data_IF_259684005418
#
_entry.id   IF_259684005418
#
_cell.length_a   1.000
_cell.length_b   1.000
_cell.length_c   1.000
_cell.angle_alpha   90.00
_cell.angle_beta   90.00
_cell.angle_gamma   90.00
#
_symmetry.space_group_name_H-M   'P 1'
#
loop_
_entity.id
_entity.type
_entity.pdbx_description
1 polymer ?
2 non-polymer ?
3 non-polymer ?
4 non-polymer ?
5 non-polymer ?
6 water ?
#
# COMPACT_ATOMS: atom_id res chain seq x y z
N UNK A 1 17.72 -21.05 5.04
CA UNK A 1 16.54 -20.96 5.91
C UNK A 1 15.29 -21.22 5.10
N UNK A 2 14.15 -21.35 5.78
CA UNK A 2 12.91 -21.75 5.13
C UNK A 2 12.43 -20.66 4.16
N UNK A 3 11.65 -21.10 3.18
CA UNK A 3 10.97 -20.18 2.27
C UNK A 3 9.51 -20.10 2.68
N UNK A 4 8.97 -18.87 2.78
CA UNK A 4 7.69 -18.64 3.42
C UNK A 4 6.89 -17.65 2.58
N UNK A 5 5.61 -17.95 2.36
CA UNK A 5 4.65 -17.02 1.77
C UNK A 5 3.45 -16.91 2.71
N UNK A 6 2.97 -15.69 2.90
CA UNK A 6 1.80 -15.39 3.73
C UNK A 6 0.72 -14.77 2.84
N UNK A 7 -0.53 -14.88 3.27
CA UNK A 7 -1.65 -14.37 2.49
C UNK A 7 -2.84 -14.14 3.40
N UNK A 8 -3.67 -13.14 3.12
CA UNK A 8 -5.02 -13.13 3.71
C UNK A 8 -5.74 -14.42 3.33
N UNK A 9 -6.64 -14.86 4.21
CA UNK A 9 -7.28 -16.16 4.01
C UNK A 9 -8.18 -16.20 2.79
N UNK A 10 -8.77 -15.07 2.43
CA UNK A 10 -9.71 -15.02 1.33
C UNK A 10 -9.71 -13.59 0.82
N UNK A 11 -9.46 -13.43 -0.48
CA UNK A 11 -9.45 -12.12 -1.12
C UNK A 11 -10.57 -12.11 -2.15
N UNK A 12 -11.46 -11.11 -2.04
CA UNK A 12 -12.67 -11.00 -2.84
C UNK A 12 -12.69 -9.63 -3.50
N UNK A 13 -13.06 -9.60 -4.78
CA UNK A 13 -13.10 -8.35 -5.52
C UNK A 13 -14.20 -8.39 -6.57
N UNK A 14 -15.01 -7.34 -6.64
CA UNK A 14 -15.93 -7.17 -7.76
C UNK A 14 -16.85 -5.99 -7.52
N UNK A 15 -17.57 -5.62 -8.58
CA UNK A 15 -18.49 -4.49 -8.46
C UNK A 15 -19.66 -4.86 -7.57
N UNK A 16 -20.06 -3.94 -6.69
CA UNK A 16 -21.15 -4.17 -5.76
C UNK A 16 -20.84 -5.13 -4.62
N UNK A 17 -19.56 -5.46 -4.42
CA UNK A 17 -19.22 -6.46 -3.41
C UNK A 17 -19.64 -6.04 -2.00
N UNK A 18 -19.81 -4.75 -1.74
CA UNK A 18 -20.28 -4.32 -0.41
C UNK A 18 -21.65 -4.92 -0.10
N UNK A 19 -22.48 -5.11 -1.13
CA UNK A 19 -23.83 -5.65 -0.93
C UNK A 19 -23.81 -7.09 -0.45
N UNK A 20 -22.68 -7.78 -0.64
CA UNK A 20 -22.55 -9.18 -0.27
C UNK A 20 -21.70 -9.39 0.97
N UNK A 21 -21.31 -8.29 1.64
CA UNK A 21 -20.47 -8.37 2.84
C UNK A 21 -21.06 -9.31 3.87
N UNK A 22 -22.36 -9.17 4.15
CA UNK A 22 -22.99 -9.97 5.19
C UNK A 22 -22.86 -11.46 4.96
N UNK A 23 -23.14 -11.91 3.73
CA UNK A 23 -22.99 -13.33 3.44
C UNK A 23 -21.53 -13.78 3.47
N UNK A 24 -20.59 -12.91 3.06
CA UNK A 24 -19.18 -13.26 3.12
C UNK A 24 -18.67 -13.35 4.56
N UNK A 25 -19.21 -12.52 5.46
CA UNK A 25 -18.69 -12.42 6.82
C UNK A 25 -19.33 -13.43 7.76
N UNK A 26 -20.54 -13.88 7.46
CA UNK A 26 -21.28 -14.74 8.37
C UNK A 26 -20.52 -16.01 8.79
N UNK A 27 -19.79 -16.71 7.92
CA UNK A 27 -19.06 -17.90 8.40
C UNK A 27 -17.98 -17.57 9.42
N UNK A 28 -17.57 -16.31 9.56
CA UNK A 28 -16.49 -15.91 10.45
C UNK A 28 -16.96 -15.57 11.86
N UNK A 29 -18.01 -14.75 11.97
CA UNK A 29 -18.47 -14.26 13.27
C UNK A 29 -19.81 -13.55 13.08
N UNK A 30 -20.52 -13.36 14.19
CA UNK A 30 -21.88 -12.82 14.20
C UNK A 30 -21.98 -11.36 14.62
N UNK A 31 -21.03 -10.82 15.39
CA UNK A 31 -21.15 -9.47 15.94
C UNK A 31 -19.91 -8.67 15.55
N UNK A 32 -20.10 -7.67 14.72
CA UNK A 32 -19.01 -7.00 14.03
C UNK A 32 -18.87 -5.57 14.51
N UNK A 33 -17.66 -5.20 14.91
CA UNK A 33 -17.31 -3.80 15.09
C UNK A 33 -16.86 -3.26 13.73
N UNK A 34 -17.52 -2.20 13.26
CA UNK A 34 -17.24 -1.62 11.95
C UNK A 34 -16.52 -0.30 12.17
N UNK A 35 -15.21 -0.29 11.92
CA UNK A 35 -14.40 0.93 11.91
C UNK A 35 -14.44 1.54 10.51
N UNK A 36 -15.01 2.72 10.37
CA UNK A 36 -15.03 3.37 9.07
C UNK A 36 -14.75 4.85 9.13
N UNK A 37 -14.05 5.43 8.15
CA UNK A 37 -13.86 6.87 8.25
C UNK A 37 -15.16 7.56 7.87
N UNK A 38 -15.35 8.75 8.43
CA UNK A 38 -16.63 9.42 8.34
C UNK A 38 -17.06 9.65 6.90
N UNK A 39 -16.11 9.94 6.01
CA UNK A 39 -16.48 10.18 4.62
C UNK A 39 -17.07 8.91 4.00
N UNK A 40 -16.40 7.78 4.22
CA UNK A 40 -16.86 6.50 3.70
C UNK A 40 -18.23 6.13 4.27
N UNK A 41 -18.41 6.30 5.59
CA UNK A 41 -19.71 5.98 6.17
C UNK A 41 -20.78 6.89 5.60
N UNK A 42 -20.40 8.13 5.24
CA UNK A 42 -21.34 9.03 4.58
C UNK A 42 -22.06 8.42 3.40
N UNK A 43 -21.33 7.68 2.55
CA UNK A 43 -22.01 7.04 1.43
C UNK A 43 -22.27 5.54 1.61
N UNK A 44 -21.52 4.85 2.49
CA UNK A 44 -21.60 3.39 2.56
C UNK A 44 -22.33 2.83 3.79
N UNK A 45 -22.62 3.65 4.80
CA UNK A 45 -23.13 3.07 6.04
C UNK A 45 -24.48 2.37 5.84
N UNK A 46 -25.37 2.96 5.03
CA UNK A 46 -26.68 2.36 4.82
C UNK A 46 -26.57 1.00 4.12
N UNK A 47 -25.81 0.92 3.02
CA UNK A 47 -25.65 -0.36 2.33
C UNK A 47 -25.02 -1.40 3.24
N UNK A 48 -23.98 -1.00 3.96
CA UNK A 48 -23.26 -1.92 4.83
C UNK A 48 -24.16 -2.44 5.95
N UNK A 49 -24.90 -1.54 6.59
CA UNK A 49 -25.85 -1.95 7.62
C UNK A 49 -26.86 -2.96 7.06
N UNK A 50 -27.38 -2.70 5.85
CA UNK A 50 -28.36 -3.62 5.27
C UNK A 50 -27.74 -4.99 5.01
N UNK A 51 -26.55 -5.01 4.43
CA UNK A 51 -25.91 -6.29 4.10
C UNK A 51 -25.75 -7.16 5.34
N UNK A 52 -25.22 -6.59 6.42
CA UNK A 52 -25.00 -7.37 7.64
C UNK A 52 -26.33 -7.75 8.29
N UNK A 53 -27.28 -6.80 8.37
CA UNK A 53 -28.56 -7.09 9.01
C UNK A 53 -29.30 -8.21 8.26
N UNK A 54 -29.28 -8.17 6.92
CA UNK A 54 -30.00 -9.19 6.15
C UNK A 54 -29.40 -10.57 6.37
N UNK A 55 -28.11 -10.65 6.66
CA UNK A 55 -27.44 -11.92 6.93
C UNK A 55 -27.53 -12.32 8.38
N UNK A 56 -28.22 -11.55 9.21
CA UNK A 56 -28.40 -11.90 10.61
C UNK A 56 -27.23 -11.53 11.50
N UNK A 57 -26.40 -10.58 11.09
CA UNK A 57 -25.22 -10.18 11.85
C UNK A 57 -25.51 -8.88 12.59
N UNK A 58 -24.89 -8.73 13.76
CA UNK A 58 -24.91 -7.47 14.48
C UNK A 58 -23.78 -6.58 13.99
N UNK A 59 -24.05 -5.27 13.91
CA UNK A 59 -23.06 -4.31 13.46
C UNK A 59 -23.04 -3.14 14.43
N UNK A 60 -21.88 -2.88 15.02
CA UNK A 60 -21.68 -1.71 15.87
C UNK A 60 -20.80 -0.74 15.09
N UNK A 61 -21.40 0.35 14.60
CA UNK A 61 -20.69 1.29 13.74
C UNK A 61 -19.87 2.22 14.62
N UNK A 62 -18.57 2.33 14.32
CA UNK A 62 -17.66 3.17 15.09
C UNK A 62 -16.89 4.08 14.14
N UNK A 63 -17.32 5.32 13.97
CA UNK A 63 -16.59 6.26 13.11
C UNK A 63 -15.13 6.39 13.55
N UNK A 64 -14.23 6.33 12.57
CA UNK A 64 -12.79 6.30 12.79
C UNK A 64 -12.26 7.70 13.08
N UNK A 65 -11.36 7.80 14.07
CA UNK A 65 -10.77 9.08 14.46
C UNK A 65 -9.75 9.66 13.49
N UNK A 66 -9.28 8.90 12.50
CA UNK A 66 -8.42 9.41 11.44
C UNK A 66 -6.98 8.91 11.47
N UNK A 67 -6.47 8.56 12.64
CA UNK A 67 -5.08 8.12 12.81
C UNK A 67 -5.04 6.72 13.40
N UNK A 68 -4.11 5.88 12.90
CA UNK A 68 -3.85 4.58 13.49
C UNK A 68 -2.90 4.78 14.67
N UNK A 69 -3.46 4.98 15.86
CA UNK A 69 -2.72 5.31 17.06
C UNK A 69 -3.12 4.35 18.17
N UNK A 70 -2.26 4.24 19.18
CA UNK A 70 -2.56 3.36 20.31
C UNK A 70 -3.79 3.85 21.07
N UNK A 71 -3.93 5.17 21.21
CA UNK A 71 -5.10 5.73 21.87
C UNK A 71 -6.37 5.38 21.10
N UNK A 72 -6.32 5.42 19.76
CA UNK A 72 -7.50 5.12 18.97
C UNK A 72 -7.86 3.65 19.04
N UNK A 73 -6.85 2.78 19.05
CA UNK A 73 -7.10 1.34 19.18
C UNK A 73 -7.80 1.03 20.50
N UNK A 74 -7.36 1.65 21.60
CA UNK A 74 -8.00 1.39 22.89
C UNK A 74 -9.39 1.98 22.96
N UNK A 75 -9.60 3.14 22.34
CA UNK A 75 -10.94 3.73 22.28
C UNK A 75 -11.93 2.78 21.60
N UNK A 76 -11.52 2.21 20.47
CA UNK A 76 -12.38 1.31 19.70
C UNK A 76 -12.59 -0.02 20.42
N UNK A 77 -11.56 -0.49 21.12
CA UNK A 77 -11.72 -1.70 21.91
C UNK A 77 -12.80 -1.52 22.98
N UNK A 78 -12.81 -0.36 23.65
CA UNK A 78 -13.84 -0.08 24.64
C UNK A 78 -15.23 -0.10 24.00
N UNK A 79 -15.37 0.56 22.85
CA UNK A 79 -16.64 0.58 22.12
C UNK A 79 -17.07 -0.83 21.73
N UNK A 80 -16.12 -1.62 21.21
CA UNK A 80 -16.41 -2.99 20.81
C UNK A 80 -16.88 -3.83 21.99
N UNK A 81 -16.24 -3.69 23.16
CA UNK A 81 -16.64 -4.45 24.33
C UNK A 81 -18.06 -4.17 24.76
N UNK A 82 -18.49 -2.90 24.70
CA UNK A 82 -19.85 -2.57 25.09
C UNK A 82 -20.87 -3.32 24.24
N UNK A 83 -20.55 -3.54 22.96
CA UNK A 83 -21.47 -4.22 22.04
C UNK A 83 -21.19 -5.72 21.95
N UNK A 84 -20.27 -6.24 22.76
CA UNK A 84 -19.87 -7.65 22.72
C UNK A 84 -19.52 -8.09 21.28
N UNK A 85 -18.68 -7.29 20.63
CA UNK A 85 -18.28 -7.63 19.26
C UNK A 85 -17.31 -8.79 19.27
N UNK A 86 -17.43 -9.68 18.29
CA UNK A 86 -16.58 -10.86 18.20
C UNK A 86 -15.68 -10.85 16.96
N UNK A 87 -15.66 -9.74 16.22
CA UNK A 87 -14.86 -9.58 15.01
C UNK A 87 -14.83 -8.10 14.65
N UNK A 88 -13.89 -7.73 13.78
CA UNK A 88 -13.70 -6.34 13.36
C UNK A 88 -13.76 -6.26 11.84
N UNK A 89 -14.51 -5.28 11.34
CA UNK A 89 -14.52 -4.93 9.91
C UNK A 89 -13.98 -3.52 9.78
N UNK A 90 -12.87 -3.36 9.06
CA UNK A 90 -12.39 -2.03 8.72
C UNK A 90 -12.80 -1.72 7.29
N UNK A 91 -13.34 -0.51 7.09
CA UNK A 91 -13.77 -0.08 5.77
C UNK A 91 -13.27 1.34 5.52
N UNK A 92 -12.44 1.51 4.50
CA UNK A 92 -11.86 2.79 4.16
C UNK A 92 -10.48 2.62 3.53
N UNK A 93 -9.65 3.65 3.71
CA UNK A 93 -8.29 3.64 3.23
C UNK A 93 -7.31 3.07 4.24
N UNK A 94 -6.02 3.25 3.93
CA UNK A 94 -4.98 2.52 4.64
C UNK A 94 -4.97 2.73 6.14
N UNK A 95 -5.16 3.98 6.59
CA UNK A 95 -5.15 4.24 8.04
C UNK A 95 -6.30 3.54 8.74
N UNK A 96 -7.48 3.51 8.11
CA UNK A 96 -8.60 2.80 8.73
C UNK A 96 -8.31 1.31 8.81
N UNK A 97 -7.76 0.75 7.73
CA UNK A 97 -7.56 -0.69 7.65
C UNK A 97 -6.48 -1.15 8.62
N UNK A 98 -5.37 -0.39 8.72
CA UNK A 98 -4.34 -0.71 9.70
C UNK A 98 -4.90 -0.70 11.11
N UNK A 99 -5.78 0.26 11.42
CA UNK A 99 -6.38 0.34 12.75
C UNK A 99 -7.24 -0.89 13.03
N UNK A 100 -8.08 -1.29 12.07
CA UNK A 100 -8.90 -2.48 12.23
C UNK A 100 -8.06 -3.72 12.48
N UNK A 101 -6.96 -3.88 11.73
CA UNK A 101 -6.08 -5.04 11.91
C UNK A 101 -5.47 -5.05 13.31
N UNK A 102 -4.99 -3.89 13.75
CA UNK A 102 -4.35 -3.83 15.06
C UNK A 102 -5.37 -4.06 16.17
N UNK A 103 -6.56 -3.46 16.01
CA UNK A 103 -7.62 -3.66 17.00
C UNK A 103 -7.98 -5.13 17.10
N UNK A 104 -8.18 -5.80 15.97
CA UNK A 104 -8.55 -7.21 16.02
C UNK A 104 -7.44 -8.03 16.64
N UNK A 105 -6.18 -7.68 16.37
CA UNK A 105 -5.07 -8.37 17.03
C UNK A 105 -5.18 -8.24 18.55
N UNK A 106 -5.44 -7.04 19.06
CA UNK A 106 -5.46 -6.88 20.50
C UNK A 106 -6.73 -7.46 21.13
N UNK A 107 -7.85 -7.47 20.40
CA UNK A 107 -9.02 -8.20 20.88
C UNK A 107 -8.91 -9.70 20.65
N UNK A 108 -7.96 -10.15 19.84
CA UNK A 108 -7.82 -11.56 19.51
C UNK A 108 -9.10 -12.09 18.85
N UNK A 109 -9.48 -11.43 17.75
CA UNK A 109 -10.69 -11.78 17.00
C UNK A 109 -10.39 -11.70 15.51
N UNK A 110 -11.22 -12.33 14.67
CA UNK A 110 -11.00 -12.21 13.23
C UNK A 110 -11.16 -10.76 12.75
N UNK A 111 -10.53 -10.46 11.61
CA UNK A 111 -10.65 -9.15 10.99
C UNK A 111 -10.99 -9.31 9.52
N UNK A 112 -11.93 -8.49 9.07
CA UNK A 112 -12.25 -8.35 7.65
C UNK A 112 -11.90 -6.92 7.24
N UNK A 113 -11.42 -6.78 6.02
CA UNK A 113 -10.81 -5.55 5.54
C UNK A 113 -11.50 -5.19 4.23
N UNK A 114 -12.15 -4.03 4.19
CA UNK A 114 -12.87 -3.58 2.99
C UNK A 114 -12.25 -2.27 2.48
N UNK A 115 -11.25 -2.35 1.59
CA UNK A 115 -10.67 -1.13 1.02
C UNK A 115 -11.69 -0.43 0.14
N UNK A 116 -11.83 0.88 0.32
CA UNK A 116 -12.70 1.67 -0.53
C UNK A 116 -11.91 2.52 -1.49
N UNK A 117 -10.58 2.40 -1.44
CA UNK A 117 -9.65 2.87 -2.47
C UNK A 117 -8.59 1.78 -2.61
N UNK A 118 -7.91 1.79 -3.75
CA UNK A 118 -6.80 0.88 -4.01
C UNK A 118 -5.52 1.71 -4.10
N UNK A 119 -5.16 2.33 -2.97
CA UNK A 119 -4.12 3.35 -2.97
C UNK A 119 -2.78 2.85 -2.44
N UNK A 120 -2.75 1.72 -1.75
CA UNK A 120 -1.53 1.16 -1.19
C UNK A 120 -1.73 -0.34 -1.12
N UNK A 121 -0.66 -1.06 -0.77
CA UNK A 121 -0.75 -2.49 -0.52
C UNK A 121 -0.93 -2.83 0.96
N UNK A 122 -1.37 -1.86 1.76
CA UNK A 122 -1.73 -2.14 3.15
C UNK A 122 -2.80 -3.22 3.36
N UNK A 123 -3.87 -3.32 2.55
CA UNK A 123 -5.01 -4.18 2.96
C UNK A 123 -4.65 -5.62 3.33
N UNK A 124 -3.71 -6.24 2.63
CA UNK A 124 -3.51 -7.68 2.76
C UNK A 124 -2.43 -8.05 3.78
N UNK A 125 -1.65 -7.09 4.28
CA UNK A 125 -0.44 -7.44 4.99
C UNK A 125 -0.71 -7.71 6.48
N UNK A 126 0.20 -8.47 7.08
CA UNK A 126 0.21 -8.74 8.52
C UNK A 126 1.05 -7.68 9.23
N UNK A 127 0.60 -6.43 9.09
CA UNK A 127 1.37 -5.28 9.51
C UNK A 127 0.41 -4.12 9.70
N UNK A 128 0.59 -3.39 10.79
CA UNK A 128 -0.05 -2.10 11.00
C UNK A 128 1.03 -1.07 11.28
N UNK A 129 0.92 0.09 10.66
CA UNK A 129 1.85 1.19 10.92
C UNK A 129 1.21 2.08 11.97
N UNK A 130 1.83 2.14 13.14
CA UNK A 130 1.28 2.89 14.27
C UNK A 130 1.85 4.29 14.26
N UNK A 131 0.98 5.29 14.43
CA UNK A 131 1.36 6.69 14.51
C UNK A 131 0.95 7.25 15.87
N UNK A 132 1.58 8.34 16.26
CA UNK A 132 1.03 9.13 17.37
C UNK A 132 -0.26 9.79 16.93
N UNK A 133 -0.98 10.37 17.90
CA UNK A 133 -2.23 11.03 17.56
C UNK A 133 -2.01 12.22 16.66
N UNK A 134 -0.89 12.93 16.87
CA UNK A 134 -0.52 14.07 16.03
C UNK A 134 -0.15 13.65 14.61
N UNK A 135 0.09 12.37 14.35
CA UNK A 135 0.41 11.91 13.01
C UNK A 135 1.87 11.59 12.77
N UNK A 136 2.73 11.75 13.78
CA UNK A 136 4.12 11.35 13.64
C UNK A 136 4.23 9.83 13.66
N UNK A 137 5.08 9.28 12.79
CA UNK A 137 5.30 7.83 12.80
C UNK A 137 5.74 7.39 14.19
N UNK A 138 5.28 6.21 14.60
CA UNK A 138 5.62 5.66 15.91
C UNK A 138 6.34 4.33 15.81
N UNK A 139 5.76 3.34 15.13
CA UNK A 139 6.36 2.01 15.10
C UNK A 139 5.64 1.17 14.08
N UNK A 140 6.28 0.07 13.72
CA UNK A 140 5.67 -0.98 12.90
C UNK A 140 5.19 -2.07 13.84
N UNK A 141 3.88 -2.35 13.80
CA UNK A 141 3.31 -3.43 14.60
C UNK A 141 3.17 -4.64 13.70
N UNK A 142 4.03 -5.63 13.91
CA UNK A 142 4.00 -6.83 13.10
C UNK A 142 2.94 -7.78 13.65
N UNK A 143 2.09 -8.27 12.79
CA UNK A 143 0.95 -9.05 13.26
C UNK A 143 1.22 -10.54 13.07
N UNK A 144 0.67 -11.42 13.92
CA UNK A 144 0.96 -12.85 13.78
C UNK A 144 0.20 -13.52 12.65
N UNK A 145 -0.66 -12.80 11.95
CA UNK A 145 -1.66 -13.35 11.04
C UNK A 145 -2.01 -12.26 10.04
N UNK A 146 -2.19 -12.64 8.76
CA UNK A 146 -2.80 -11.71 7.81
C UNK A 146 -4.31 -11.64 8.06
N UNK A 147 -4.99 -10.61 7.51
CA UNK A 147 -6.45 -10.54 7.67
C UNK A 147 -7.15 -11.80 7.20
N UNK A 148 -8.23 -12.14 7.90
CA UNK A 148 -9.03 -13.31 7.51
C UNK A 148 -9.62 -13.14 6.11
N UNK A 149 -10.16 -11.96 5.81
CA UNK A 149 -10.77 -11.72 4.51
C UNK A 149 -10.53 -10.27 4.09
N UNK A 150 -10.38 -10.08 2.79
CA UNK A 150 -10.27 -8.77 2.17
C UNK A 150 -11.35 -8.69 1.09
N UNK A 151 -12.16 -7.64 1.12
CA UNK A 151 -13.31 -7.49 0.22
C UNK A 151 -13.21 -6.11 -0.42
N UNK A 152 -12.96 -6.09 -1.73
CA UNK A 152 -12.80 -4.85 -2.51
C UNK A 152 -14.02 -4.70 -3.42
N UNK A 153 -14.86 -3.71 -3.13
CA UNK A 153 -15.95 -3.34 -4.03
C UNK A 153 -15.37 -2.43 -5.12
N UNK A 154 -15.20 -2.95 -6.33
CA UNK A 154 -14.50 -2.18 -7.35
C UNK A 154 -15.32 -0.99 -7.84
N UNK A 155 -16.64 -1.02 -7.64
CA UNK A 155 -17.44 0.15 -7.99
C UNK A 155 -17.20 1.30 -7.01
N UNK A 156 -17.04 1.00 -5.73
CA UNK A 156 -16.69 2.05 -4.78
C UNK A 156 -15.31 2.62 -5.12
N UNK A 157 -14.35 1.74 -5.44
CA UNK A 157 -13.01 2.21 -5.79
C UNK A 157 -13.06 3.10 -7.03
N UNK A 158 -13.78 2.66 -8.06
CA UNK A 158 -13.86 3.43 -9.30
C UNK A 158 -14.50 4.79 -9.06
N UNK A 159 -15.44 4.89 -8.11
CA UNK A 159 -16.03 6.17 -7.77
C UNK A 159 -15.12 7.13 -7.02
N UNK A 160 -14.00 6.65 -6.48
CA UNK A 160 -13.10 7.48 -5.68
C UNK A 160 -12.26 8.37 -6.59
N UNK A 161 -11.56 9.36 -6.03
CA UNK A 161 -10.71 10.23 -6.87
C UNK A 161 -9.66 9.42 -7.63
N UNK A 162 -9.52 9.74 -8.92
CA UNK A 162 -8.65 8.95 -9.79
C UNK A 162 -7.19 9.02 -9.34
N UNK A 163 -6.79 10.16 -8.76
CA UNK A 163 -5.44 10.31 -8.23
C UNK A 163 -5.10 9.21 -7.24
N UNK A 164 -6.09 8.70 -6.51
CA UNK A 164 -5.81 7.67 -5.53
C UNK A 164 -5.60 6.29 -6.16
N UNK A 165 -6.14 6.06 -7.37
CA UNK A 165 -5.78 4.83 -8.07
C UNK A 165 -4.38 4.92 -8.63
N UNK A 166 -4.00 6.09 -9.17
CA UNK A 166 -2.64 6.28 -9.64
C UNK A 166 -1.63 6.10 -8.50
N UNK A 167 -1.95 6.63 -7.31
CA UNK A 167 -1.09 6.44 -6.15
C UNK A 167 -0.88 4.96 -5.86
N UNK A 168 -1.97 4.17 -5.92
CA UNK A 168 -1.83 2.72 -5.75
C UNK A 168 -0.95 2.07 -6.81
N UNK A 169 -1.02 2.58 -8.05
CA UNK A 169 -0.12 2.10 -9.08
C UNK A 169 1.33 2.35 -8.69
N UNK A 170 1.59 3.54 -8.11
CA UNK A 170 2.95 3.86 -7.68
C UNK A 170 3.46 2.93 -6.59
N UNK A 171 2.62 2.63 -5.59
CA UNK A 171 3.02 1.69 -4.55
C UNK A 171 3.27 0.31 -5.15
N UNK A 172 2.40 -0.12 -6.06
CA UNK A 172 2.50 -1.46 -6.64
C UNK A 172 3.66 -1.56 -7.62
N UNK A 173 4.06 -0.43 -8.20
CA UNK A 173 5.16 -0.45 -9.16
C UNK A 173 6.45 -0.94 -8.52
N UNK A 174 6.68 -0.60 -7.26
CA UNK A 174 7.89 -1.01 -6.56
C UNK A 174 7.97 -2.51 -6.34
N UNK A 175 6.83 -3.22 -6.39
CA UNK A 175 6.76 -4.60 -5.89
C UNK A 175 7.76 -5.50 -6.61
N UNK A 176 7.71 -5.53 -7.94
CA UNK A 176 8.58 -6.42 -8.70
C UNK A 176 10.05 -6.09 -8.45
N UNK A 177 10.40 -4.81 -8.53
CA UNK A 177 11.81 -4.42 -8.45
C UNK A 177 12.39 -4.66 -7.05
N UNK A 178 11.60 -4.44 -5.99
CA UNK A 178 12.11 -4.71 -4.64
C UNK A 178 12.18 -6.21 -4.36
N UNK A 179 11.18 -6.98 -4.81
CA UNK A 179 11.23 -8.43 -4.64
C UNK A 179 12.35 -9.05 -5.46
N UNK A 180 12.56 -8.54 -6.67
CA UNK A 180 13.65 -9.04 -7.50
C UNK A 180 15.01 -8.75 -6.86
N UNK A 181 15.19 -7.53 -6.33
CA UNK A 181 16.43 -7.21 -5.62
C UNK A 181 16.64 -8.14 -4.43
N UNK A 182 15.58 -8.41 -3.66
CA UNK A 182 15.71 -9.30 -2.52
C UNK A 182 16.03 -10.71 -2.94
N UNK A 183 15.46 -11.15 -4.07
CA UNK A 183 15.78 -12.49 -4.52
C UNK A 183 17.22 -12.57 -5.02
N UNK A 184 17.73 -11.49 -5.62
CA UNK A 184 19.13 -11.46 -6.06
C UNK A 184 20.09 -11.48 -4.87
N UNK A 185 19.75 -10.77 -3.78
CA UNK A 185 20.64 -10.68 -2.64
C UNK A 185 20.45 -11.80 -1.64
N UNK A 186 19.38 -12.59 -1.77
CA UNK A 186 19.04 -13.60 -0.79
C UNK A 186 18.50 -13.06 0.52
N UNK A 187 17.85 -11.91 0.49
CA UNK A 187 17.41 -11.24 1.71
C UNK A 187 16.20 -11.95 2.31
N UNK A 188 16.10 -11.86 3.64
CA UNK A 188 14.93 -12.33 4.36
C UNK A 188 13.78 -11.35 4.15
N UNK A 189 12.57 -11.89 3.94
CA UNK A 189 11.37 -11.09 3.73
C UNK A 189 10.66 -10.83 5.06
N UNK A 190 9.60 -10.02 5.02
CA UNK A 190 8.81 -9.79 6.23
C UNK A 190 8.01 -11.02 6.65
N UNK A 191 7.72 -11.94 5.72
CA UNK A 191 7.19 -13.23 6.13
C UNK A 191 8.17 -14.04 6.96
N UNK A 192 9.43 -13.59 7.08
CA UNK A 192 10.40 -14.23 7.94
C UNK A 192 11.26 -15.30 7.29
N UNK A 193 11.14 -15.50 5.98
CA UNK A 193 11.96 -16.49 5.31
C UNK A 193 12.58 -15.97 4.02
N UNK A 194 13.15 -16.87 3.23
CA UNK A 194 13.53 -16.47 1.88
C UNK A 194 12.30 -16.54 0.97
N UNK A 195 12.43 -16.03 -0.25
CA UNK A 195 11.27 -15.89 -1.10
C UNK A 195 10.88 -17.23 -1.73
N UNK A 196 9.58 -17.44 -1.87
CA UNK A 196 9.03 -18.54 -2.64
C UNK A 196 9.00 -18.18 -4.13
N UNK A 197 8.89 -19.21 -4.98
CA UNK A 197 8.57 -18.97 -6.39
C UNK A 197 7.22 -18.30 -6.54
N UNK A 198 6.23 -18.68 -5.72
CA UNK A 198 4.90 -18.10 -5.80
C UNK A 198 4.95 -16.60 -5.63
N UNK A 199 5.67 -16.12 -4.62
CA UNK A 199 5.70 -14.69 -4.34
C UNK A 199 6.40 -13.92 -5.46
N UNK A 200 7.48 -14.48 -6.03
CA UNK A 200 8.17 -13.79 -7.12
C UNK A 200 7.29 -13.71 -8.36
N UNK A 201 6.50 -14.76 -8.62
CA UNK A 201 5.59 -14.77 -9.76
C UNK A 201 4.48 -13.73 -9.59
N UNK A 202 3.90 -13.63 -8.39
CA UNK A 202 2.88 -12.60 -8.16
C UNK A 202 3.50 -11.19 -8.24
N UNK A 203 4.73 -11.02 -7.76
CA UNK A 203 5.39 -9.71 -7.86
C UNK A 203 5.61 -9.33 -9.31
N UNK A 204 6.09 -10.28 -10.12
CA UNK A 204 6.30 -9.96 -11.54
C UNK A 204 4.98 -9.79 -12.27
N UNK A 205 3.97 -10.59 -11.91
CA UNK A 205 2.64 -10.39 -12.49
C UNK A 205 2.11 -9.00 -12.19
N UNK A 206 2.34 -8.53 -10.96
CA UNK A 206 1.98 -7.16 -10.57
C UNK A 206 2.51 -6.14 -11.57
N UNK A 207 3.82 -6.16 -11.80
CA UNK A 207 4.45 -5.20 -12.71
C UNK A 207 3.88 -5.29 -14.12
N UNK A 208 3.77 -6.50 -14.67
CA UNK A 208 3.27 -6.64 -16.04
C UNK A 208 1.83 -6.19 -16.15
N UNK A 209 1.03 -6.42 -15.10
CA UNK A 209 -0.36 -5.95 -15.13
C UNK A 209 -0.42 -4.43 -15.21
N UNK A 210 0.43 -3.75 -14.44
CA UNK A 210 0.46 -2.29 -14.49
C UNK A 210 0.85 -1.80 -15.89
N UNK A 211 1.87 -2.43 -16.48
CA UNK A 211 2.30 -2.06 -17.83
C UNK A 211 1.17 -2.25 -18.83
N UNK A 212 0.50 -3.40 -18.77
CA UNK A 212 -0.52 -3.73 -19.76
C UNK A 212 -1.84 -2.99 -19.52
N UNK A 213 -2.21 -2.73 -18.27
CA UNK A 213 -3.55 -2.26 -17.92
C UNK A 213 -3.59 -0.85 -17.32
N UNK A 214 -2.45 -0.28 -16.92
CA UNK A 214 -2.47 0.95 -16.16
C UNK A 214 -3.19 2.08 -16.88
N UNK A 215 -2.81 2.35 -18.13
CA UNK A 215 -3.44 3.46 -18.86
C UNK A 215 -4.92 3.20 -19.14
N UNK A 216 -5.27 1.97 -19.55
CA UNK A 216 -6.68 1.64 -19.73
C UNK A 216 -7.46 1.82 -18.44
N UNK A 217 -6.87 1.42 -17.29
CA UNK A 217 -7.57 1.55 -16.02
C UNK A 217 -7.75 3.01 -15.62
N UNK A 218 -6.79 3.88 -15.92
CA UNK A 218 -6.95 5.27 -15.53
C UNK A 218 -8.05 5.95 -16.33
N UNK A 219 -8.23 5.59 -17.60
CA UNK A 219 -9.38 6.08 -18.35
C UNK A 219 -10.68 5.74 -17.63
N UNK A 220 -10.80 4.48 -17.18
CA UNK A 220 -12.01 4.09 -16.44
C UNK A 220 -12.14 4.87 -15.14
N UNK A 221 -11.02 5.01 -14.40
CA UNK A 221 -11.05 5.72 -13.13
C UNK A 221 -11.49 7.17 -13.30
N UNK A 222 -10.96 7.85 -14.32
CA UNK A 222 -11.35 9.23 -14.56
C UNK A 222 -12.81 9.36 -14.94
N UNK A 223 -13.41 8.32 -15.51
CA UNK A 223 -14.83 8.33 -15.79
C UNK A 223 -15.64 7.72 -14.65
N UNK A 224 -14.97 7.23 -13.60
CA UNK A 224 -15.61 6.64 -12.43
C UNK A 224 -16.52 5.47 -12.79
N UNK A 225 -16.01 4.60 -13.67
CA UNK A 225 -16.72 3.41 -14.12
C UNK A 225 -15.76 2.23 -14.03
N UNK A 226 -16.31 1.02 -14.06
CA UNK A 226 -15.54 -0.20 -13.90
C UNK A 226 -15.43 -0.91 -15.23
N UNK A 227 -14.20 -1.21 -15.64
CA UNK A 227 -13.88 -2.02 -16.81
C UNK A 227 -13.00 -3.17 -16.33
N UNK A 228 -12.78 -4.20 -17.15
CA UNK A 228 -11.85 -5.26 -16.69
C UNK A 228 -10.43 -4.75 -16.48
N UNK A 229 -9.99 -3.71 -17.19
CA UNK A 229 -8.66 -3.17 -16.95
C UNK A 229 -8.55 -2.57 -15.56
N UNK A 230 -9.56 -1.79 -15.15
CA UNK A 230 -9.58 -1.28 -13.79
C UNK A 230 -9.62 -2.43 -12.78
N UNK A 231 -10.41 -3.47 -13.06
CA UNK A 231 -10.46 -4.64 -12.16
C UNK A 231 -9.08 -5.26 -11.98
N UNK A 232 -8.35 -5.44 -13.08
CA UNK A 232 -7.01 -6.04 -13.00
C UNK A 232 -6.03 -5.16 -12.23
N UNK A 233 -6.13 -3.82 -12.39
CA UNK A 233 -5.21 -2.95 -11.67
C UNK A 233 -5.54 -2.94 -10.18
N UNK A 234 -6.83 -3.02 -9.83
CA UNK A 234 -7.19 -3.11 -8.41
C UNK A 234 -6.59 -4.36 -7.79
N UNK A 235 -6.68 -5.50 -8.50
CA UNK A 235 -6.06 -6.72 -7.99
C UNK A 235 -4.56 -6.53 -7.82
N UNK A 236 -3.90 -5.93 -8.83
CA UNK A 236 -2.47 -5.71 -8.77
C UNK A 236 -2.09 -4.77 -7.61
N UNK A 237 -2.84 -3.68 -7.43
CA UNK A 237 -2.55 -2.72 -6.36
C UNK A 237 -2.80 -3.30 -4.96
N UNK A 238 -3.63 -4.35 -4.85
CA UNK A 238 -4.07 -4.85 -3.55
C UNK A 238 -3.48 -6.24 -3.28
N UNK A 239 -3.96 -7.28 -3.95
CA UNK A 239 -3.48 -8.62 -3.63
C UNK A 239 -2.05 -8.86 -4.11
N UNK A 240 -1.76 -8.56 -5.39
CA UNK A 240 -0.44 -8.88 -5.93
C UNK A 240 0.65 -8.07 -5.22
N UNK A 241 0.42 -6.77 -5.06
CA UNK A 241 1.41 -5.92 -4.42
C UNK A 241 1.55 -6.27 -2.94
N UNK A 242 0.46 -6.66 -2.28
CA UNK A 242 0.50 -6.99 -0.88
C UNK A 242 1.33 -8.24 -0.59
N UNK A 243 0.96 -9.35 -1.23
CA UNK A 243 1.74 -10.58 -1.08
C UNK A 243 3.14 -10.38 -1.65
N UNK A 244 3.24 -9.62 -2.75
CA UNK A 244 4.53 -9.38 -3.36
C UNK A 244 5.51 -8.70 -2.43
N UNK A 245 5.09 -7.63 -1.76
CA UNK A 245 6.04 -6.91 -0.89
C UNK A 245 6.34 -7.70 0.38
N UNK A 246 5.31 -8.32 0.96
CA UNK A 246 5.49 -8.93 2.27
C UNK A 246 6.25 -10.25 2.17
N UNK A 247 5.95 -11.05 1.14
CA UNK A 247 6.57 -12.36 0.98
C UNK A 247 7.63 -12.38 -0.12
N UNK A 248 7.83 -11.28 -0.85
CA UNK A 248 8.86 -11.21 -1.87
C UNK A 248 10.01 -10.31 -1.46
N UNK A 249 9.72 -9.26 -0.71
CA UNK A 249 10.77 -8.46 -0.08
C UNK A 249 10.73 -6.98 -0.39
N UNK A 250 11.19 -6.17 0.56
CA UNK A 250 11.37 -4.74 0.37
C UNK A 250 12.86 -4.43 0.21
N UNK A 251 13.16 -3.30 -0.45
CA UNK A 251 14.54 -2.92 -0.72
C UNK A 251 14.71 -1.40 -0.74
N UNK A 252 15.29 -0.85 -1.82
CA UNK A 252 15.64 0.58 -1.83
C UNK A 252 14.43 1.48 -1.99
N UNK A 253 13.48 1.12 -2.86
CA UNK A 253 12.37 2.03 -3.15
C UNK A 253 11.65 2.45 -1.88
N UNK A 254 11.38 1.51 -0.98
CA UNK A 254 10.66 1.88 0.22
C UNK A 254 11.53 2.55 1.26
N UNK A 255 12.81 2.20 1.33
CA UNK A 255 13.71 2.94 2.21
C UNK A 255 13.78 4.40 1.77
N UNK A 256 13.76 4.64 0.46
CA UNK A 256 13.81 6.01 -0.05
C UNK A 256 12.52 6.75 0.25
N UNK A 257 11.36 6.07 0.11
CA UNK A 257 10.11 6.66 0.57
C UNK A 257 10.22 7.08 2.03
N UNK A 258 10.70 6.16 2.87
CA UNK A 258 10.82 6.48 4.30
C UNK A 258 11.78 7.63 4.52
N UNK A 259 12.86 7.68 3.73
CA UNK A 259 13.83 8.76 3.87
C UNK A 259 13.27 10.13 3.64
N UNK A 260 12.20 10.25 2.83
CA UNK A 260 11.69 11.60 2.56
C UNK A 260 10.95 12.20 3.73
N UNK A 261 10.66 11.43 4.78
CA UNK A 261 10.15 12.09 5.98
C UNK A 261 11.21 12.93 6.67
N UNK A 262 12.48 12.85 6.25
CA UNK A 262 13.51 13.72 6.82
C UNK A 262 13.40 15.15 6.34
N UNK A 263 12.56 15.44 5.36
CA UNK A 263 12.31 16.81 4.92
C UNK A 263 10.80 17.04 4.90
N UNK A 264 10.34 18.29 5.02
CA UNK A 264 8.89 18.54 5.02
C UNK A 264 8.27 18.69 3.64
N UNK A 265 9.07 18.68 2.57
CA UNK A 265 8.64 19.19 1.27
C UNK A 265 7.46 18.39 0.69
N UNK A 266 7.53 17.06 0.76
CA UNK A 266 6.56 16.20 0.08
C UNK A 266 5.34 15.86 0.94
N UNK A 267 4.98 16.72 1.89
CA UNK A 267 3.93 16.37 2.86
C UNK A 267 2.57 16.22 2.20
N UNK A 268 2.31 16.91 1.09
CA UNK A 268 0.99 16.84 0.47
C UNK A 268 0.83 15.64 -0.46
N UNK A 269 1.85 14.80 -0.59
CA UNK A 269 1.83 13.72 -1.58
C UNK A 269 1.60 12.38 -0.89
N UNK A 270 0.91 11.51 -1.61
CA UNK A 270 0.46 10.23 -1.08
C UNK A 270 1.64 9.25 -1.01
N UNK A 271 1.50 8.29 -0.10
CA UNK A 271 2.43 7.19 0.02
C UNK A 271 2.92 6.64 -1.33
N UNK A 272 1.97 6.23 -2.19
CA UNK A 272 2.37 5.60 -3.44
C UNK A 272 3.04 6.53 -4.43
N UNK A 273 2.76 7.84 -4.34
CA UNK A 273 3.43 8.79 -5.22
C UNK A 273 4.90 8.91 -4.87
N UNK A 274 5.23 8.92 -3.58
CA UNK A 274 6.64 8.97 -3.18
C UNK A 274 7.34 7.65 -3.51
N UNK A 275 6.65 6.52 -3.36
CA UNK A 275 7.22 5.23 -3.70
C UNK A 275 7.54 5.13 -5.20
N UNK A 276 6.73 5.78 -6.06
CA UNK A 276 7.05 5.76 -7.50
C UNK A 276 8.43 6.37 -7.76
N UNK A 277 8.71 7.54 -7.17
CA UNK A 277 10.04 8.12 -7.39
C UNK A 277 11.12 7.31 -6.68
N UNK A 278 10.83 6.75 -5.52
CA UNK A 278 11.77 5.82 -4.91
C UNK A 278 12.13 4.66 -5.83
N UNK A 279 11.15 4.22 -6.63
CA UNK A 279 11.41 3.10 -7.54
C UNK A 279 12.34 3.52 -8.67
N UNK A 280 12.08 4.68 -9.28
CA UNK A 280 13.01 5.22 -10.28
C UNK A 280 14.41 5.37 -9.71
N UNK A 281 14.52 5.83 -8.45
CA UNK A 281 15.83 5.97 -7.83
C UNK A 281 16.52 4.62 -7.65
N UNK A 282 15.76 3.61 -7.19
CA UNK A 282 16.33 2.27 -7.07
C UNK A 282 16.87 1.78 -8.42
N UNK A 283 16.15 2.06 -9.50
CA UNK A 283 16.61 1.60 -10.82
C UNK A 283 17.94 2.24 -11.20
N UNK A 284 18.12 3.53 -10.87
CA UNK A 284 19.42 4.17 -11.07
C UNK A 284 20.47 3.49 -10.21
N UNK A 285 20.12 3.24 -8.93
CA UNK A 285 21.04 2.67 -7.97
C UNK A 285 21.51 1.28 -8.38
N UNK A 286 20.60 0.44 -8.85
CA UNK A 286 20.98 -0.90 -9.31
C UNK A 286 21.42 -0.88 -10.77
N UNK A 287 21.53 0.31 -11.38
CA UNK A 287 21.94 0.48 -12.77
C UNK A 287 21.14 -0.40 -13.73
N UNK A 288 19.81 -0.30 -13.64
CA UNK A 288 18.93 -0.99 -14.58
C UNK A 288 19.23 -0.56 -16.01
N UNK A 289 18.99 -1.43 -16.99
CA UNK A 289 19.21 -1.04 -18.40
C UNK A 289 18.34 0.16 -18.77
N UNK A 290 18.81 0.91 -19.77
CA UNK A 290 18.15 2.16 -20.16
C UNK A 290 16.69 1.91 -20.52
N UNK A 291 16.42 0.85 -21.29
CA UNK A 291 15.07 0.56 -21.73
C UNK A 291 14.14 0.30 -20.56
N UNK A 292 14.65 -0.34 -19.50
CA UNK A 292 13.83 -0.62 -18.33
C UNK A 292 13.50 0.66 -17.58
N UNK A 293 14.49 1.55 -17.36
CA UNK A 293 14.18 2.81 -16.70
C UNK A 293 13.20 3.64 -17.53
N UNK A 294 13.41 3.69 -18.84
CA UNK A 294 12.51 4.46 -19.70
C UNK A 294 11.08 3.91 -19.61
N UNK A 295 10.93 2.59 -19.61
CA UNK A 295 9.61 1.98 -19.51
C UNK A 295 8.93 2.39 -18.21
N UNK A 296 9.67 2.33 -17.10
CA UNK A 296 9.10 2.69 -15.79
C UNK A 296 8.77 4.19 -15.76
N UNK A 297 9.68 5.04 -16.22
CA UNK A 297 9.41 6.47 -16.24
C UNK A 297 8.20 6.80 -17.10
N UNK A 298 8.08 6.13 -18.25
CA UNK A 298 6.93 6.37 -19.12
C UNK A 298 5.64 5.88 -18.49
N UNK A 299 5.67 4.72 -17.84
CA UNK A 299 4.48 4.26 -17.13
C UNK A 299 4.08 5.27 -16.06
N UNK A 300 5.03 5.71 -15.25
CA UNK A 300 4.74 6.71 -14.22
C UNK A 300 4.14 7.97 -14.85
N UNK A 301 4.78 8.46 -15.92
CA UNK A 301 4.31 9.68 -16.55
C UNK A 301 2.90 9.49 -17.10
N UNK A 302 2.57 8.30 -17.60
CA UNK A 302 1.28 8.12 -18.25
C UNK A 302 0.12 8.09 -17.25
N UNK A 303 0.36 7.79 -15.97
CA UNK A 303 -0.71 7.81 -14.99
C UNK A 303 -0.57 8.97 -14.00
N UNK A 304 0.33 9.90 -14.26
CA UNK A 304 0.46 11.07 -13.43
C UNK A 304 1.38 10.96 -12.22
N UNK A 305 2.14 9.89 -12.10
CA UNK A 305 3.05 9.73 -10.97
C UNK A 305 4.29 10.61 -11.15
N UNK A 306 4.91 11.05 -10.06
CA UNK A 306 6.09 11.91 -10.19
C UNK A 306 7.33 11.14 -10.62
N UNK A 307 8.09 11.75 -11.53
CA UNK A 307 9.38 11.21 -11.93
C UNK A 307 10.51 12.20 -11.69
N UNK A 308 10.23 13.30 -10.99
CA UNK A 308 11.22 14.30 -10.60
C UNK A 308 10.94 14.75 -9.17
N UNK A 309 11.96 15.35 -8.55
CA UNK A 309 11.80 15.88 -7.19
C UNK A 309 10.76 16.99 -7.15
N UNK A 310 10.77 17.88 -8.15
CA UNK A 310 9.85 19.01 -8.15
C UNK A 310 8.39 18.56 -8.23
N UNK A 311 8.11 17.42 -8.89
CA UNK A 311 6.76 16.90 -8.91
C UNK A 311 6.30 16.38 -7.55
N UNK A 312 7.23 16.21 -6.60
CA UNK A 312 6.87 15.98 -5.20
C UNK A 312 6.98 17.26 -4.39
N UNK A 313 7.08 18.41 -5.05
CA UNK A 313 7.26 19.71 -4.41
C UNK A 313 8.53 19.75 -3.58
N UNK A 314 9.54 18.97 -3.96
CA UNK A 314 10.87 19.07 -3.35
C UNK A 314 11.67 20.01 -4.23
N UNK A 315 11.82 21.26 -3.77
CA UNK A 315 12.46 22.34 -4.52
C UNK A 315 13.33 23.17 -3.58
N UNK A 316 14.48 23.60 -4.08
CA UNK A 316 15.35 24.45 -3.28
C UNK A 316 16.25 23.66 -2.34
N UNK A 317 17.52 24.04 -2.31
CA UNK A 317 18.56 23.38 -1.51
C UNK A 317 18.51 21.86 -1.67
N UNK A 318 18.50 21.42 -2.92
CA UNK A 318 18.41 19.99 -3.22
C UNK A 318 19.57 19.20 -2.61
N UNK A 319 20.84 19.65 -2.71
CA UNK A 319 21.92 18.85 -2.10
C UNK A 319 21.74 18.56 -0.63
N UNK A 320 21.43 19.59 0.18
CA UNK A 320 21.20 19.36 1.60
C UNK A 320 20.02 18.43 1.84
N UNK A 321 18.94 18.63 1.08
CA UNK A 321 17.76 17.80 1.30
C UNK A 321 18.03 16.37 0.89
N UNK A 322 18.68 16.14 -0.25
CA UNK A 322 18.91 14.76 -0.64
C UNK A 322 19.95 14.06 0.23
N UNK A 323 20.84 14.80 0.88
CA UNK A 323 21.71 14.17 1.86
C UNK A 323 20.91 13.70 3.08
N UNK A 324 19.95 14.52 3.54
CA UNK A 324 19.07 14.10 4.62
C UNK A 324 18.29 12.84 4.23
N UNK A 325 17.73 12.83 3.02
CA UNK A 325 16.94 11.69 2.58
C UNK A 325 17.81 10.44 2.48
N UNK A 326 19.00 10.58 1.87
CA UNK A 326 19.90 9.45 1.70
C UNK A 326 20.33 8.87 3.05
N UNK A 327 20.65 9.74 4.02
CA UNK A 327 21.09 9.24 5.33
C UNK A 327 19.97 8.50 6.05
N UNK A 328 18.75 9.05 6.04
CA UNK A 328 17.64 8.35 6.68
C UNK A 328 17.28 7.08 5.94
N UNK A 329 17.41 7.06 4.62
CA UNK A 329 17.13 5.86 3.85
C UNK A 329 18.08 4.72 4.20
N UNK A 330 19.29 5.05 4.68
CA UNK A 330 20.30 4.05 5.00
C UNK A 330 20.41 3.79 6.49
N UNK A 331 19.48 4.32 7.28
CA UNK A 331 19.52 4.11 8.72
C UNK A 331 19.54 2.63 9.04
N UNK A 332 20.06 2.30 10.21
CA UNK A 332 20.16 0.91 10.64
C UNK A 332 18.78 0.26 10.60
N UNK A 333 18.73 -0.95 10.04
CA UNK A 333 17.49 -1.66 9.92
C UNK A 333 16.66 -1.33 8.69
N UNK A 334 17.03 -0.30 7.94
CA UNK A 334 16.26 0.01 6.74
C UNK A 334 16.44 -1.09 5.70
N UNK A 335 15.47 -1.18 4.80
CA UNK A 335 15.45 -2.26 3.82
C UNK A 335 16.41 -2.02 2.66
N UNK A 336 17.05 -0.85 2.59
CA UNK A 336 17.97 -0.57 1.49
C UNK A 336 19.15 -1.52 1.53
N UNK A 337 19.45 -2.09 2.69
CA UNK A 337 20.56 -3.02 2.82
C UNK A 337 20.22 -4.40 2.27
N UNK A 338 18.99 -4.60 1.80
CA UNK A 338 18.60 -5.79 1.05
C UNK A 338 19.05 -5.73 -0.41
N UNK A 339 19.58 -4.60 -0.87
CA UNK A 339 20.01 -4.49 -2.26
C UNK A 339 21.27 -5.34 -2.46
N UNK A 340 21.42 -5.97 -3.64
CA UNK A 340 22.63 -6.76 -3.88
C UNK A 340 23.89 -5.91 -3.71
N UNK A 341 24.90 -6.49 -3.08
CA UNK A 341 26.16 -5.80 -2.90
C UNK A 341 26.18 -4.71 -1.86
N UNK A 342 25.11 -4.53 -1.10
CA UNK A 342 25.09 -3.46 -0.13
C UNK A 342 25.06 -2.07 -0.74
N UNK A 343 24.64 -1.09 0.05
CA UNK A 343 24.48 0.29 -0.40
C UNK A 343 24.78 1.21 0.78
N UNK A 344 25.44 2.33 0.52
CA UNK A 344 25.62 3.35 1.56
C UNK A 344 24.99 4.67 1.10
N UNK A 345 25.02 5.65 2.00
CA UNK A 345 24.32 6.91 1.76
C UNK A 345 24.91 7.67 0.58
N UNK A 346 26.22 7.57 0.35
CA UNK A 346 26.80 8.24 -0.81
C UNK A 346 26.21 7.70 -2.11
N UNK A 347 26.00 6.39 -2.19
CA UNK A 347 25.42 5.81 -3.39
C UNK A 347 23.96 6.20 -3.56
N UNK A 348 23.20 6.28 -2.45
CA UNK A 348 21.80 6.67 -2.52
C UNK A 348 21.68 8.13 -2.92
N UNK A 349 22.53 8.98 -2.34
CA UNK A 349 22.57 10.40 -2.70
C UNK A 349 22.81 10.57 -4.20
N UNK A 350 23.81 9.86 -4.73
CA UNK A 350 24.09 9.89 -6.16
C UNK A 350 22.88 9.45 -6.97
N UNK A 351 22.22 8.37 -6.54
CA UNK A 351 21.09 7.86 -7.30
C UNK A 351 19.93 8.84 -7.29
N UNK A 352 19.73 9.53 -6.17
CA UNK A 352 18.64 10.50 -6.07
C UNK A 352 18.84 11.64 -7.08
N UNK A 353 20.04 12.22 -7.11
CA UNK A 353 20.29 13.32 -8.04
C UNK A 353 20.18 12.85 -9.48
N UNK A 354 20.69 11.66 -9.79
CA UNK A 354 20.67 11.18 -11.16
C UNK A 354 19.25 10.80 -11.58
N UNK A 355 18.51 10.12 -10.70
CA UNK A 355 17.12 9.82 -11.04
C UNK A 355 16.33 11.10 -11.31
N UNK A 356 16.61 12.16 -10.52
CA UNK A 356 15.92 13.43 -10.75
C UNK A 356 16.27 14.01 -12.12
N UNK A 357 17.55 13.95 -12.51
CA UNK A 357 17.95 14.44 -13.83
C UNK A 357 17.34 13.60 -14.95
N UNK A 358 17.28 12.28 -14.75
CA UNK A 358 16.64 11.44 -15.75
C UNK A 358 15.19 11.85 -15.96
N UNK A 359 14.44 12.05 -14.87
CA UNK A 359 13.05 12.46 -15.01
C UNK A 359 12.88 13.82 -15.67
N UNK A 360 13.77 14.77 -15.33
CA UNK A 360 13.71 16.08 -15.96
C UNK A 360 13.92 15.98 -17.46
N UNK A 361 14.91 15.19 -17.89
CA UNK A 361 15.15 14.98 -19.32
C UNK A 361 13.95 14.34 -19.98
N UNK A 362 13.38 13.31 -19.33
CA UNK A 362 12.18 12.67 -19.84
C UNK A 362 11.05 13.68 -20.03
N UNK A 363 10.79 14.49 -19.01
CA UNK A 363 9.72 15.49 -19.13
C UNK A 363 10.02 16.47 -20.26
N UNK A 364 11.29 16.85 -20.42
CA UNK A 364 11.68 17.77 -21.47
C UNK A 364 11.42 17.19 -22.85
N UNK A 365 11.89 15.96 -23.08
CA UNK A 365 11.69 15.32 -24.37
C UNK A 365 10.21 15.11 -24.66
N UNK A 366 9.40 14.91 -23.62
CA UNK A 366 7.96 14.84 -23.80
C UNK A 366 7.35 16.21 -24.10
N UNK A 367 8.12 17.28 -23.98
CA UNK A 367 7.66 18.66 -24.19
C UNK A 367 6.53 19.01 -23.24
#
# INVERSE_FOLDING_TARGET
MDRIIQSPGKYIQGTGAIKRLGDYLKPLAERWLVVGDKFVLGFAEEMLRKSLADAGLAAEIAPFGGECSHNEINRLRDIAGNAKCTAVLGIGGGKTLDTAKALAHFMNVPVAIAPTIASTDAPCSALSVIYTDEGEFDSYLMLPRNPNMVIVDTQIVAGAPARLLAAGIGDALATWFEARACSRSGATTMAGGKCTQAALALAELCYNTLLEEGEKAMLAAEQHVVTPALERVVEANTYLSGVGFESGGLAAAHAIHNGMTAIPDAHHYYHGEKVAFGTLTQLVLENAPVDEIETVAALCHSVGLPITLAQLDIKGDIPTKMRLVAEAACAEGETIHNMPGGVDSDQVYAALLVADQYGQRFLQEWE
#
